data_IF_620669675058
#
_entry.id   IF_620669675058
#
_cell.length_a   1.000
_cell.length_b   1.000
_cell.length_c   1.000
_cell.angle_alpha   90.00
_cell.angle_beta   90.00
_cell.angle_gamma   90.00
#
_symmetry.space_group_name_H-M   'P 1'
#
loop_
_entity.id
_entity.type
_entity.pdbx_description
1 polymer ?
#
# COMPACT_ATOMS: atom_id res chain seq x y z
N UNK A 1 21.40 -14.94 17.94
CA UNK A 1 21.30 -14.62 16.85
C UNK A 1 21.94 -15.86 15.50
N UNK A 2 21.06 -15.99 14.59
CA UNK A 2 22.68 -16.67 13.40
C UNK A 2 23.14 -15.01 12.75
N UNK A 3 24.21 -15.14 12.26
CA UNK A 3 24.97 -14.31 11.63
C UNK A 3 24.10 -13.29 10.66
N UNK A 4 23.10 -13.96 9.78
CA UNK A 4 22.50 -13.54 9.02
C UNK A 4 21.36 -12.41 9.29
N UNK A 5 20.66 -12.96 10.70
CA UNK A 5 19.54 -11.74 11.23
C UNK A 5 20.04 -10.45 11.84
N UNK A 6 21.58 -10.68 12.53
CA UNK A 6 22.12 -9.97 12.20
C UNK A 6 22.62 -8.75 11.42
N UNK A 7 23.25 -8.96 10.26
CA UNK A 7 22.76 -8.56 9.14
C UNK A 7 21.94 -7.83 8.59
N UNK A 8 21.01 -8.56 8.43
CA UNK A 8 19.42 -7.62 8.03
C UNK A 8 18.98 -6.85 9.17
N UNK A 9 19.17 -7.19 10.29
CA UNK A 9 19.02 -5.98 11.41
C UNK A 9 19.67 -4.55 10.64
N UNK A 10 21.15 -5.07 11.02
CA UNK A 10 21.82 -3.67 10.57
C UNK A 10 21.63 -2.92 9.18
N UNK A 11 21.45 -3.79 8.22
CA UNK A 11 21.11 -3.14 6.84
C UNK A 11 19.30 -2.56 7.02
N UNK A 12 18.83 -3.26 7.70
CA UNK A 12 17.28 -2.38 7.65
C UNK A 12 17.02 -1.38 8.48
N UNK A 13 17.80 -0.99 9.65
CA UNK A 13 17.77 -0.54 10.63
C UNK A 13 19.09 1.43 9.55
N UNK A 14 19.99 0.50 8.83
CA UNK A 14 20.71 1.94 7.63
C UNK A 14 19.83 2.21 7.19
N UNK A 15 18.78 1.33 6.37
CA UNK A 15 17.81 1.92 5.68
C UNK A 15 16.60 2.79 6.49
N UNK A 16 16.95 3.05 7.58
CA UNK A 16 15.64 3.90 8.31
C UNK A 16 14.36 2.87 8.55
N UNK A 17 14.42 1.47 8.28
CA UNK A 17 12.81 0.55 8.58
C UNK A 17 13.02 -0.30 9.73
N UNK A 18 12.23 -0.33 10.47
CA UNK A 18 12.17 -1.12 11.70
C UNK A 18 11.53 -2.33 11.61
N UNK A 19 10.29 -2.28 10.76
CA UNK A 19 9.83 -3.87 10.91
C UNK A 19 10.13 -4.29 9.83
N UNK A 20 10.38 -5.56 9.42
CA UNK A 20 10.94 -6.48 8.33
C UNK A 20 11.09 -8.03 9.08
N UNK A 21 10.62 -8.89 7.78
CA UNK A 21 10.53 -10.35 8.11
C UNK A 21 11.19 -11.21 7.34
N UNK A 22 11.41 -12.39 7.07
CA UNK A 22 12.00 -13.40 6.39
C UNK A 22 10.64 -14.44 6.35
N UNK A 23 10.01 -14.78 5.28
CA UNK A 23 9.58 -16.38 4.37
C UNK A 23 10.15 -17.37 3.71
N UNK A 24 10.20 -18.36 3.36
CA UNK A 24 10.86 -19.22 2.52
C UNK A 24 9.42 -18.59 0.81
N UNK A 25 10.29 -18.29 0.41
CA UNK A 25 9.42 -18.84 -1.28
C UNK A 25 8.44 -19.50 -1.48
N UNK A 26 7.71 -19.65 -1.56
CA UNK A 26 6.57 -20.05 -2.81
C UNK A 26 5.97 -19.76 -3.51
N UNK A 27 5.59 -20.35 -4.77
CA UNK A 27 5.66 -20.47 -5.94
C UNK A 27 3.78 -19.70 -5.99
N UNK A 28 3.63 -20.51 -4.99
CA UNK A 28 1.93 -20.32 -4.79
C UNK A 28 1.20 -18.82 -3.67
N UNK A 29 2.53 -18.00 -3.87
CA UNK A 29 2.37 -16.29 -3.60
C UNK A 29 2.42 -15.73 -4.97
N UNK A 30 2.79 -16.29 -6.23
CA UNK A 30 2.81 -15.41 -7.40
C UNK A 30 1.29 -15.70 -7.59
N UNK A 31 1.17 -14.45 -8.85
CA UNK A 31 0.24 -14.55 -10.06
C UNK A 31 0.96 -15.21 -11.29
N UNK A 32 0.22 -15.96 -12.18
CA UNK A 32 0.64 -16.27 -13.23
C UNK A 32 0.26 -14.99 -14.11
N UNK A 33 0.66 -14.69 -15.28
CA UNK A 33 1.99 -14.83 -15.87
C UNK A 33 3.27 -14.24 -15.36
N UNK A 34 3.18 -13.11 -14.51
CA UNK A 34 3.88 -12.23 -13.97
C UNK A 34 5.45 -12.33 -13.38
N UNK A 35 5.56 -13.66 -12.50
CA UNK A 35 6.25 -15.10 -12.30
C UNK A 35 8.13 -14.77 -12.82
N UNK A 36 7.90 -14.90 -14.44
CA UNK A 36 9.07 -14.39 -15.05
C UNK A 36 9.75 -13.53 -14.98
N UNK A 37 9.78 -12.37 -14.42
CA UNK A 37 10.35 -11.36 -13.30
C UNK A 37 11.09 -11.73 -12.13
N UNK A 38 11.52 -13.12 -11.57
CA UNK A 38 11.79 -13.60 -10.56
C UNK A 38 13.07 -14.24 -10.91
N UNK A 39 13.87 -14.01 -10.18
CA UNK A 39 15.37 -14.38 -9.82
C UNK A 39 14.79 -16.18 -9.86
N UNK A 40 15.66 -17.11 -11.55
CA UNK A 40 15.41 -18.21 -11.57
C UNK A 40 16.21 -18.75 -9.86
N UNK A 41 15.49 -19.60 -9.44
CA UNK A 41 16.24 -20.07 -8.00
C UNK A 41 15.91 -19.46 -6.88
N UNK A 42 15.05 -18.51 -6.71
CA UNK A 42 14.45 -17.83 -5.84
C UNK A 42 13.96 -19.02 -3.92
N UNK A 43 14.78 -18.28 -3.31
CA UNK A 43 14.65 -19.72 -2.05
C UNK A 43 13.34 -18.70 -0.68
N UNK A 44 13.69 -17.66 -0.65
CA UNK A 44 13.53 -16.64 -0.04
C UNK A 44 13.03 -15.34 -0.16
N UNK A 45 11.82 -15.12 0.75
CA UNK A 45 11.59 -13.17 0.43
C UNK A 45 12.13 -12.74 2.16
N UNK A 46 12.62 -10.87 1.83
CA UNK A 46 12.49 -10.26 2.70
C UNK A 46 11.72 -9.24 2.43
N UNK A 47 10.79 -9.28 3.58
CA UNK A 47 9.43 -8.47 3.74
C UNK A 47 9.87 -7.06 4.58
N UNK A 48 9.14 -5.95 4.37
CA UNK A 48 9.46 -4.62 4.67
C UNK A 48 8.35 -3.95 4.92
N UNK A 49 8.12 -3.61 6.12
CA UNK A 49 6.59 -2.62 6.41
C UNK A 49 7.64 -1.01 6.28
N UNK A 50 6.75 -0.73 5.19
CA UNK A 50 7.46 1.14 4.99
C UNK A 50 5.97 1.86 5.17
N UNK A 51 6.23 2.76 6.70
CA UNK A 51 5.25 3.31 7.30
C UNK A 51 4.86 4.40 6.41
N UNK A 52 3.67 5.17 6.24
CA UNK A 52 3.20 6.34 5.43
C UNK A 52 2.15 6.94 6.34
N UNK A 53 1.73 7.08 7.62
CA UNK A 53 1.30 7.77 7.84
C UNK A 53 1.62 8.88 8.30
N UNK A 54 1.48 10.07 7.99
CA UNK A 54 1.98 11.34 8.45
C UNK A 54 1.03 12.42 9.14
N UNK A 55 -0.09 11.91 9.23
CA UNK A 55 -1.12 13.12 9.89
C UNK A 55 -2.83 12.60 9.62
N UNK A 56 -3.65 13.53 10.43
CA UNK A 56 -4.55 12.89 10.64
C UNK A 56 -5.61 13.57 8.91
N UNK A 57 -5.01 14.90 8.20
CA UNK A 57 -5.79 15.56 7.10
C UNK A 57 -7.57 15.39 7.34
N UNK A 58 -8.04 15.55 8.06
CA UNK A 58 -9.59 15.54 8.07
C UNK A 58 -10.26 16.21 6.78
N UNK A 59 -9.34 17.16 6.36
CA UNK A 59 -9.90 17.64 4.65
C UNK A 59 -9.05 17.50 3.74
N UNK A 60 -9.78 16.12 3.33
CA UNK A 60 -8.64 15.33 1.86
C UNK A 60 -9.98 15.04 0.73
N UNK A 61 -8.91 15.08 -0.44
CA UNK A 61 -9.95 14.18 -1.37
C UNK A 61 -9.11 13.00 -1.90
N UNK A 62 -7.90 13.03 -1.45
CA UNK A 62 -6.84 11.55 -1.63
C UNK A 62 -7.13 10.82 -0.80
N UNK A 63 -6.44 9.77 -0.98
CA UNK A 63 -6.52 8.51 0.08
C UNK A 63 -5.04 8.67 0.56
N UNK A 64 -4.91 8.34 2.02
CA UNK A 64 -3.48 8.64 2.44
C UNK A 64 -2.31 8.63 2.09
N UNK A 65 -2.39 7.26 1.27
CA UNK A 65 -0.93 6.73 0.66
C UNK A 65 -0.79 7.34 -0.48
N UNK A 66 -1.58 8.05 -0.81
CA UNK A 66 -1.50 8.76 -2.22
C UNK A 66 -1.39 10.37 -1.55
N UNK A 67 -1.43 10.73 -0.28
CA UNK A 67 -1.13 12.23 -0.48
C UNK A 67 0.51 12.47 -0.38
N UNK A 68 1.30 11.32 -0.04
CA UNK A 68 2.84 11.25 0.09
C UNK A 68 3.43 11.42 -1.22
N UNK A 69 4.91 11.59 -1.45
CA UNK A 69 5.63 11.27 -2.45
C UNK A 69 5.36 9.86 -2.78
N UNK A 70 5.12 9.39 -4.16
CA UNK A 70 5.15 8.39 -5.03
C UNK A 70 5.99 7.16 -3.91
N UNK A 71 5.32 6.35 -3.32
CA UNK A 71 5.67 5.15 -2.63
C UNK A 71 6.48 3.90 -3.13
N UNK A 72 6.39 3.89 -4.60
CA UNK A 72 7.28 2.84 -5.80
C UNK A 72 8.71 3.43 -5.38
N UNK A 73 8.34 4.58 -5.90
CA UNK A 73 10.40 5.39 -6.12
C UNK A 73 10.75 5.29 -4.43
N UNK A 74 9.80 5.88 -3.46
CA UNK A 74 10.61 5.73 -2.12
C UNK A 74 10.76 4.82 -1.47
N UNK A 75 10.08 3.60 -1.48
CA UNK A 75 10.20 2.60 -0.80
C UNK A 75 10.68 1.34 -1.54
N UNK A 76 11.14 1.75 -3.05
CA UNK A 76 12.00 1.11 -3.93
C UNK A 76 13.12 1.48 -3.66
N UNK A 77 13.53 3.01 -3.62
CA UNK A 77 15.30 3.38 -3.20
C UNK A 77 15.84 2.85 -1.89
N UNK A 78 14.71 2.72 -1.29
CA UNK A 78 15.13 2.03 0.30
C UNK A 78 15.41 0.40 0.17
N UNK A 79 14.39 -0.39 -0.48
CA UNK A 79 14.80 -1.34 -0.27
C UNK A 79 16.21 -1.94 -1.58
N UNK A 80 16.17 -1.04 -2.41
CA UNK A 80 17.37 -1.57 -3.29
C UNK A 80 18.62 -0.56 -2.59
N UNK A 81 18.64 -0.28 -1.72
CA UNK A 81 20.24 0.26 -0.50
C UNK A 81 20.32 -1.23 -0.08
N UNK A 82 18.86 -1.79 0.43
CA UNK A 82 19.29 -3.17 1.17
C UNK A 82 20.00 -4.28 0.27
N UNK A 83 19.09 -4.43 -0.84
CA UNK A 83 19.66 -5.13 -2.03
C UNK A 83 20.58 -5.22 -2.15
N UNK A 84 21.65 -3.95 -2.75
CA UNK A 84 22.78 -3.70 -2.93
C UNK A 84 23.71 -4.51 -1.73
N UNK A 85 23.78 -3.73 -0.50
CA UNK A 85 24.18 -4.50 0.68
C UNK A 85 24.49 -5.84 0.41
N UNK A 86 23.40 -6.06 0.53
CA UNK A 86 22.99 -7.99 0.18
C UNK A 86 24.09 -8.63 -0.43
N UNK A 87 24.10 -8.39 -2.17
CA UNK A 87 24.54 -8.41 -2.95
C UNK A 87 26.08 -8.64 -2.33
N UNK A 88 26.77 -7.41 -1.90
CA UNK A 88 28.13 -7.31 -1.68
C UNK A 88 28.23 -8.69 -0.32
N UNK A 89 27.51 -9.05 0.42
CA UNK A 89 27.50 -10.23 1.89
C UNK A 89 26.93 -11.45 1.13
N UNK A 90 26.60 -11.41 -0.07
CA UNK A 90 26.44 -12.75 -0.73
C UNK A 90 26.68 -12.43 -2.17
N UNK A 91 28.20 -12.49 -2.41
CA UNK A 91 28.82 -12.64 -4.36
C UNK A 91 27.52 -13.91 -4.72
N UNK A 92 27.35 -13.68 -5.57
CA UNK A 92 27.40 -15.08 -6.84
C UNK A 92 25.58 -14.76 -6.66
N UNK A 93 25.03 -14.29 -5.28
CA UNK A 93 23.53 -14.79 -4.96
C UNK A 93 22.75 -13.72 -5.99
N UNK A 94 21.13 -13.60 -5.70
CA UNK A 94 20.69 -12.61 -7.03
C UNK A 94 19.41 -12.00 -5.68
N UNK A 95 19.06 -11.02 -5.32
CA UNK A 95 18.08 -9.95 -4.44
C UNK A 95 17.10 -8.85 -5.64
N UNK A 96 15.98 -9.26 -5.64
CA UNK A 96 14.82 -8.08 -6.62
C UNK A 96 13.93 -7.57 -5.54
N UNK A 97 14.64 -6.54 -5.20
CA UNK A 97 13.28 -5.45 -4.89
C UNK A 97 11.90 -5.50 -5.99
N UNK A 98 11.13 -5.14 -4.58
CA UNK A 98 9.86 -5.17 -5.15
C UNK A 98 8.58 -4.50 -4.21
N UNK A 99 7.87 -3.49 -4.96
CA UNK A 99 6.97 -2.52 -4.44
C UNK A 99 5.46 -2.75 -5.27
N UNK A 100 4.60 -3.25 -4.76
CA UNK A 100 2.96 -2.87 -5.12
C UNK A 100 2.88 -4.07 -6.42
N UNK A 101 4.16 -3.50 -7.25
CA UNK A 101 4.05 -3.79 -8.56
C UNK A 101 4.76 -5.26 -8.92
N UNK A 102 4.18 -6.15 -8.04
CA UNK A 102 4.75 -7.19 -7.81
C UNK A 102 4.39 -8.60 -8.07
N UNK A 103 4.87 -9.50 -8.62
CA UNK A 103 4.30 -11.40 -9.14
C UNK A 103 3.28 -11.58 -7.85
N UNK A 104 4.42 -11.02 -6.57
CA UNK A 104 3.57 -11.44 -5.32
C UNK A 104 2.89 -11.36 -4.74
N UNK A 105 1.50 -11.82 -3.93
CA UNK A 105 0.67 -11.42 -2.78
C UNK A 105 1.97 -10.82 -1.70
N UNK A 106 2.18 -9.67 -1.72
CA UNK A 106 2.62 -9.05 -0.48
C UNK A 106 1.72 -8.69 0.78
N UNK A 107 1.02 -9.22 0.58
CA UNK A 107 0.06 -8.93 2.21
C UNK A 107 0.09 -10.40 2.85
N UNK A 108 0.07 -11.77 1.88
CA UNK A 108 0.13 -13.14 2.24
C UNK A 108 1.29 -13.03 2.68
N UNK A 109 2.53 -12.70 2.23
CA UNK A 109 4.08 -13.09 2.31
C UNK A 109 4.55 -12.34 3.29
N UNK A 110 3.83 -11.02 3.66
CA UNK A 110 4.41 -10.32 4.76
C UNK A 110 3.73 -10.84 6.07
N UNK A 111 2.42 -11.74 6.09
CA UNK A 111 1.66 -12.50 7.44
C UNK A 111 2.79 -13.51 7.39
N UNK A 112 2.91 -14.58 6.33
CA UNK A 112 4.05 -15.53 6.52
C UNK A 112 5.78 -14.96 7.24
N UNK A 113 5.65 -14.25 6.83
CA UNK A 113 6.98 -13.05 7.29
C UNK A 113 7.04 -12.58 8.55
N UNK A 114 5.95 -12.35 9.13
CA UNK A 114 5.68 -12.08 10.38
C UNK A 114 5.34 -9.94 10.90
N UNK A 115 5.19 -9.74 9.51
CA UNK A 115 5.36 -8.33 9.39
C UNK A 115 3.53 -7.77 10.12
N UNK A 116 2.62 -8.76 10.25
CA UNK A 116 1.32 -8.65 10.71
C UNK A 116 0.86 -9.84 10.59
N UNK A 117 -1.07 -9.09 10.71
CA UNK A 117 -2.02 -10.07 10.32
C UNK A 117 -2.96 -9.62 9.44
N UNK A 118 -3.42 -10.56 8.35
CA UNK A 118 -4.71 -9.52 7.52
C UNK A 118 -5.09 -9.54 7.89
N UNK A 119 -6.34 -7.80 8.05
CA UNK A 119 -7.70 -7.47 8.51
C UNK A 119 -8.69 -7.88 7.27
N UNK A 120 -9.90 -8.18 7.83
CA UNK A 120 -11.28 -8.01 6.77
C UNK A 120 -11.32 -7.45 6.24
N UNK A 121 -10.64 -6.18 6.29
CA UNK A 121 -10.33 -5.52 5.08
C UNK A 121 -9.43 -5.34 3.98
N UNK A 122 -8.74 -7.06 4.45
CA UNK A 122 -7.70 -7.69 3.20
C UNK A 122 -6.34 -6.27 3.31
N UNK A 123 -6.54 -5.81 4.01
CA UNK A 123 -4.53 -5.12 4.43
C UNK A 123 -4.07 -5.71 5.25
N UNK A 124 -3.20 -5.70 5.08
CA UNK A 124 -2.21 -6.12 6.17
C UNK A 124 -2.22 -5.27 7.56
N UNK A 125 -2.48 -5.31 8.76
CA UNK A 125 -2.24 -5.11 10.04
C UNK A 125 -0.96 -5.20 10.73
N UNK A 126 0.05 -4.29 10.69
CA UNK A 126 0.82 -4.30 11.51
C UNK A 126 1.07 -3.58 12.98
N UNK A 127 1.67 -4.09 13.92
CA UNK A 127 1.43 -4.22 15.59
C UNK A 127 1.85 -2.65 15.94
N UNK A 128 2.95 -1.75 15.00
CA UNK A 128 3.25 -0.34 15.57
C UNK A 128 2.70 0.51 14.11
N UNK A 129 2.72 0.13 12.83
CA UNK A 129 1.84 1.37 12.21
C UNK A 129 0.64 0.76 11.60
N UNK A 130 -0.16 -0.14 12.55
CA UNK A 130 -1.55 -0.69 12.04
C UNK A 130 -1.82 -0.75 10.78
N UNK A 131 -2.41 -0.60 9.84
CA UNK A 131 -2.97 -1.31 8.10
C UNK A 131 -1.99 0.59 7.14
N UNK A 132 -1.52 1.17 7.90
CA UNK A 132 -0.60 2.38 7.06
C UNK A 132 0.34 2.31 7.25
N UNK A 133 0.84 1.06 5.94
CA UNK A 133 1.80 0.56 5.75
C UNK A 133 2.05 0.03 3.93
N UNK A 134 3.07 0.43 3.58
CA UNK A 134 3.24 -0.15 2.07
C UNK A 134 4.01 -1.09 2.21
N UNK A 135 4.13 -2.51 1.52
CA UNK A 135 4.64 -3.76 1.58
C UNK A 135 6.12 -3.77 0.79
N UNK A 136 6.83 -4.20 1.25
CA UNK A 136 7.61 -4.09 0.41
C UNK A 136 8.67 -5.60 0.09
N UNK A 137 8.93 -6.28 -0.79
CA UNK A 137 9.54 -7.61 -0.89
C UNK A 137 11.16 -7.75 -1.72
N UNK A 138 11.87 -8.45 -0.94
CA UNK A 138 13.08 -8.48 -1.65
C UNK A 138 13.36 -10.44 -2.02
N UNK A 139 13.06 -10.26 -3.06
CA UNK A 139 13.30 -11.86 -3.19
C UNK A 139 14.45 -12.46 -3.47
N UNK A 140 14.95 -12.96 -2.78
CA UNK A 140 16.13 -13.43 -2.57
C UNK A 140 16.54 -15.34 -3.24
N UNK A 141 17.59 -15.84 -4.02
CA UNK A 141 18.30 -16.92 -3.89
C UNK A 141 18.67 -17.98 -2.66
N UNK A 142 19.40 -16.43 -1.59
CA UNK A 142 19.44 -17.31 -0.43
C UNK A 142 18.14 -17.62 -0.06
N UNK A 143 18.93 -18.66 1.24
CA UNK A 143 17.52 -18.71 2.06
C UNK A 143 18.08 -18.45 3.30
N UNK A 144 17.13 -17.43 3.55
CA UNK A 144 17.15 -16.70 4.81
C UNK A 144 16.00 -17.71 5.54
N UNK A 145 16.28 -17.68 7.20
CA UNK A 145 15.59 -18.49 8.06
C UNK A 145 14.45 -17.52 8.26
N UNK A 146 13.16 -18.22 8.00
CA UNK A 146 11.69 -17.66 7.97
C UNK A 146 11.79 -17.07 9.69
N UNK A 147 11.27 -15.56 9.78
CA UNK A 147 10.68 -15.28 10.73
C UNK A 147 9.27 -16.09 11.54
N UNK A 148 8.99 -15.82 12.70
CA UNK A 148 7.88 -16.43 13.20
C UNK A 148 6.72 -15.53 12.41
N UNK A 149 5.71 -15.91 12.74
CA UNK A 149 4.09 -15.33 11.96
C UNK A 149 3.89 -14.64 13.50
N UNK A 150 3.14 -13.35 13.45
CA UNK A 150 2.69 -13.03 14.16
C UNK A 150 1.35 -13.70 14.67
N UNK A 151 1.32 -13.94 16.19
CA UNK A 151 -0.19 -13.77 16.78
C UNK A 151 -0.93 -12.92 17.25
N UNK A 152 -2.23 -12.58 17.14
CA UNK A 152 -2.78 -11.61 17.54
C UNK A 152 -2.94 -10.38 16.10
N UNK A 153 -3.94 -9.53 16.70
CA UNK A 153 -4.61 -9.35 15.11
C UNK A 153 -5.56 -8.40 15.37
N UNK A 154 -6.33 -8.57 13.58
CA UNK A 154 -7.44 -7.75 12.83
C UNK A 154 -8.65 -8.59 14.73
N UNK A 155 -9.36 -7.49 15.15
CA UNK A 155 -10.53 -7.26 16.00
C UNK A 155 -11.63 -8.31 15.72
N UNK A 156 -11.90 -8.54 14.43
CA UNK A 156 -12.58 -9.31 13.84
C UNK A 156 -13.89 -8.68 13.74
N UNK A 157 -14.05 -7.73 13.69
CA UNK A 157 -15.24 -6.47 14.69
C UNK A 157 -16.40 -6.05 13.75
N UNK A 158 -16.33 -6.62 11.93
CA UNK A 158 -17.03 -6.53 11.09
C UNK A 158 -17.32 -4.85 11.05
N UNK A 159 -16.42 -3.87 11.53
CA UNK A 159 -16.32 -2.53 11.29
C UNK A 159 -16.12 -1.96 9.81
N UNK A 160 -15.24 -2.69 9.25
CA UNK A 160 -14.91 -2.45 7.89
C UNK A 160 -15.73 -2.67 6.67
N UNK A 161 -16.55 -3.56 7.07
CA UNK A 161 -17.23 -4.47 6.37
C UNK A 161 -19.11 -3.57 6.47
N UNK A 162 -19.12 -3.39 7.44
CA UNK A 162 -20.30 -2.37 7.52
C UNK A 162 -20.06 -0.94 7.07
N UNK A 163 -19.00 -0.55 7.03
CA UNK A 163 -18.86 1.33 6.72
C UNK A 163 -18.50 1.15 5.36
N UNK A 164 -18.29 0.24 4.68
CA UNK A 164 -18.19 0.08 3.18
C UNK A 164 -19.24 -0.03 2.40
N UNK A 165 -19.46 1.51 1.23
CA UNK A 165 -20.30 2.25 1.12
C UNK A 165 -21.19 1.42 -0.05
N UNK A 166 -20.63 0.89 -0.83
CA UNK A 166 -20.72 -0.08 -1.95
C UNK A 166 -20.96 -1.36 -1.58
N UNK A 167 -20.64 -2.19 -0.41
CA UNK A 167 -20.33 -3.12 -0.10
C UNK A 167 -19.71 -4.16 -1.23
N UNK A 168 -18.76 -3.13 -1.23
CA UNK A 168 -17.21 -4.23 -2.23
C UNK A 168 -16.88 -4.94 -1.07
N UNK A 169 -16.61 -4.63 0.19
CA UNK A 169 -15.78 -5.74 0.85
C UNK A 169 -17.04 -6.35 1.77
N UNK A 170 -17.59 -7.75 2.12
CA UNK A 170 -18.26 -8.57 2.40
C UNK A 170 -17.33 -9.65 2.71
N UNK A 171 -18.37 -10.26 3.50
CA UNK A 171 -17.84 -11.63 4.34
C UNK A 171 -17.27 -12.63 3.01
N UNK A 172 -17.76 -12.55 2.02
CA UNK A 172 -16.63 -13.60 1.01
C UNK A 172 -15.78 -12.84 0.24
N UNK A 173 -15.09 -11.37 0.73
CA UNK A 173 -13.99 -10.63 0.29
C UNK A 173 -13.93 -9.64 -0.25
N UNK A 174 -13.50 -9.22 -1.19
CA UNK A 174 -13.57 -7.80 -1.93
C UNK A 174 -13.90 -7.91 -3.40
N UNK A 175 -14.92 -7.46 -3.63
CA UNK A 175 -15.60 -7.51 -5.28
C UNK A 175 -14.86 -5.83 -5.73
N UNK A 176 -13.86 -6.36 -6.28
CA UNK A 176 -12.79 -5.07 -6.60
C UNK A 176 -13.74 -4.05 -7.82
N UNK A 177 -14.67 -4.48 -8.62
CA UNK A 177 -15.86 -3.85 -9.30
C UNK A 177 -16.31 -2.76 -8.74
N UNK A 178 -16.21 -3.02 -7.17
CA UNK A 178 -17.11 -2.07 -6.80
C UNK A 178 -16.69 -1.05 -5.41
N UNK A 179 -15.72 -1.18 -5.17
CA UNK A 179 -14.51 -0.66 -4.77
C UNK A 179 -14.13 0.81 -5.12
N UNK A 180 -14.77 1.82 -4.29
CA UNK A 180 -14.65 3.12 -4.57
C UNK A 180 -12.82 3.52 -5.00
N UNK A 181 -11.99 2.94 -4.43
CA UNK A 181 -10.41 3.23 -4.42
C UNK A 181 -10.53 2.31 -5.91
N UNK A 182 -11.20 1.20 -6.26
CA UNK A 182 -11.08 0.74 -7.81
C UNK A 182 -11.64 1.74 -8.88
N UNK A 183 -12.91 2.19 -8.56
CA UNK A 183 -13.71 3.24 -9.45
C UNK A 183 -12.94 4.16 -9.58
N UNK A 184 -12.54 5.22 -8.76
CA UNK A 184 -11.31 5.85 -8.89
C UNK A 184 -10.32 5.93 -9.58
N UNK A 185 -9.47 4.98 -10.20
CA UNK A 185 -8.53 4.44 -10.58
C UNK A 185 -8.86 3.96 -12.09
N UNK A 186 -10.47 3.74 -12.49
CA UNK A 186 -10.79 3.30 -13.81
C UNK A 186 -10.19 5.02 -14.91
N UNK A 187 -9.99 4.39 -15.46
CA UNK A 187 -10.23 4.79 -17.40
C UNK A 187 -10.92 5.78 -17.74
N UNK A 188 -12.29 4.76 -17.63
CA UNK A 188 -13.09 5.17 -17.97
C UNK A 188 -14.32 4.99 -17.53
N UNK A 189 -15.91 5.32 -16.56
CA UNK A 189 -16.85 4.88 -15.81
C UNK A 189 -17.66 4.53 -17.19
N UNK A 190 -18.17 2.95 -17.18
CA UNK A 190 -19.08 2.36 -18.01
C UNK A 190 -20.68 2.73 -17.39
N UNK A 191 -20.42 2.67 -16.10
CA UNK A 191 -21.92 2.60 -15.48
C UNK A 191 -22.42 4.17 -14.48
N UNK A 192 -23.72 4.62 -14.85
CA UNK A 192 -24.01 5.65 -14.06
C UNK A 192 -23.80 5.62 -13.01
N UNK A 193 -24.15 4.40 -12.24
CA UNK A 193 -23.69 4.03 -10.37
C UNK A 193 -22.09 4.01 -10.35
N UNK A 194 -21.40 3.86 -10.78
CA UNK A 194 -19.66 4.45 -10.98
C UNK A 194 -19.50 6.07 -10.39
N UNK A 195 -20.11 6.54 -11.46
CA UNK A 195 -20.21 8.10 -11.40
C UNK A 195 -21.06 8.64 -10.06
N UNK A 196 -21.68 8.46 -9.60
CA UNK A 196 -22.55 8.32 -8.57
C UNK A 196 -22.01 8.22 -7.29
N UNK A 197 -20.99 6.56 -7.46
CA UNK A 197 -20.26 6.55 -6.25
C UNK A 197 -19.26 7.23 -6.47
N UNK A 198 -18.24 7.79 -7.17
CA UNK A 198 -17.19 8.70 -6.76
C UNK A 198 -17.59 10.29 -6.80
N UNK A 199 -18.92 10.59 -6.96
CA UNK A 199 -19.47 12.18 -6.35
C UNK A 199 -19.75 11.55 -5.01
N UNK A 200 -20.55 11.09 -4.66
CA UNK A 200 -21.02 11.15 -3.23
C UNK A 200 -19.85 10.31 -2.15
N UNK A 201 -18.43 10.25 -3.17
CA UNK A 201 -17.35 9.92 -2.28
C UNK A 201 -16.17 10.43 -1.88
N UNK A 202 -16.38 11.96 -2.54
CA UNK A 202 -15.86 13.16 -2.07
C UNK A 202 -14.41 12.69 -2.47
N UNK A 203 -13.74 11.92 -3.14
CA UNK A 203 -12.21 11.15 -3.31
C UNK A 203 -11.89 11.43 -4.50
N UNK A 204 -11.13 11.64 -4.68
CA UNK A 204 -10.31 12.39 -6.41
C UNK A 204 -9.90 11.22 -6.38
N UNK A 205 -8.97 10.21 -5.88
CA UNK A 205 -8.09 8.89 -5.63
C UNK A 205 -8.32 8.46 -4.01
N UNK A 206 -8.76 7.15 -4.75
CA UNK A 206 -8.41 6.12 -3.42
C UNK A 206 -9.72 6.06 -2.62
N UNK A 207 -9.87 5.40 -1.77
CA UNK A 207 -10.70 5.39 -0.69
C UNK A 207 -10.13 4.74 0.76
N UNK A 208 -10.59 5.40 1.95
CA UNK A 208 -10.27 5.18 3.31
C UNK A 208 -10.79 4.54 4.25
N UNK A 209 -12.19 4.53 3.71
CA UNK A 209 -13.19 4.09 4.68
C UNK A 209 -13.03 2.89 5.76
N UNK A 210 -12.83 2.10 4.83
CA UNK A 210 -12.70 0.49 5.52
C UNK A 210 -11.13 0.60 6.72
N UNK A 211 -10.36 1.39 6.14
CA UNK A 211 -9.25 1.17 7.12
C UNK A 211 -9.33 2.65 8.23
N UNK A 212 -9.41 4.04 8.28
CA UNK A 212 -10.22 4.73 8.90
C UNK A 212 -10.90 4.18 10.37
N UNK A 213 -11.92 3.54 9.55
CA UNK A 213 -12.71 3.14 10.51
C UNK A 213 -12.59 1.86 11.70
N UNK A 214 -11.38 1.04 11.12
CA UNK A 214 -10.51 0.48 11.75
C UNK A 214 -9.97 1.00 13.02
N UNK A 215 -10.20 0.10 14.00
CA UNK A 215 -9.99 0.48 15.32
C UNK A 215 -8.15 -0.39 15.61
N UNK A 216 -7.90 -1.04 14.64
CA UNK A 216 -6.38 -1.45 14.69
C UNK A 216 -5.66 0.11 14.26
N UNK A 217 -6.11 0.78 13.63
CA UNK A 217 -5.28 2.06 13.32
C UNK A 217 -5.51 3.10 14.36
N UNK A 218 -6.04 3.36 15.55
CA UNK A 218 -6.13 4.19 16.42
C UNK A 218 -4.72 3.74 17.13
N UNK A 219 -4.08 5.63 17.60
CA UNK A 219 -3.28 5.95 18.27
C UNK A 219 -1.86 4.92 17.49
N UNK A 220 -1.63 4.75 16.29
CA UNK A 220 -0.38 4.54 15.47
C UNK A 220 0.56 5.05 15.06
N UNK A 221 1.74 4.66 15.19
CA UNK A 221 3.07 5.69 15.04
C UNK A 221 2.94 6.50 13.71
N UNK A 222 3.65 7.14 13.36
CA UNK A 222 3.95 8.17 12.55
C UNK A 222 4.33 7.25 11.37
N UNK A 223 5.03 8.44 10.54
CA UNK A 223 5.94 7.66 9.50
C UNK A 223 7.19 8.18 9.51
N UNK A 224 8.60 7.04 10.08
CA UNK A 224 9.98 7.94 10.30
C UNK A 224 10.69 8.49 8.97
N UNK A 225 9.73 8.38 7.72
CA UNK A 225 10.38 8.54 6.64
C UNK A 225 10.57 9.41 5.83
N UNK A 226 11.24 10.15 5.52
CA UNK A 226 11.50 11.96 5.61
C UNK A 226 10.86 12.26 4.18
N UNK A 227 10.96 11.67 3.26
CA UNK A 227 10.91 11.82 1.96
C UNK A 227 8.77 12.16 2.20
N UNK A 228 8.11 11.02 2.97
CA UNK A 228 6.68 11.12 2.73
C UNK A 228 6.56 12.36 3.29
N UNK A 229 7.37 13.56 4.24
CA UNK A 229 7.06 14.96 4.75
C UNK A 229 7.22 15.51 3.33
N UNK A 230 7.57 15.59 2.58
CA UNK A 230 7.82 16.21 1.76
C UNK A 230 6.63 16.56 0.78
N UNK A 231 6.06 17.79 0.77
CA UNK A 231 5.30 18.30 -0.38
C UNK A 231 3.98 17.45 -0.34
N UNK A 232 2.98 17.67 0.76
CA UNK A 232 2.03 16.80 1.33
C UNK A 232 0.78 17.20 0.35
N UNK A 233 0.25 16.46 -0.55
CA UNK A 233 -1.27 16.63 -0.96
C UNK A 233 -2.40 16.11 -0.61
N UNK A 234 -2.99 16.94 0.48
CA UNK A 234 -4.08 16.20 0.98
C UNK A 234 -5.30 16.37 0.29
N UNK A 235 -5.19 17.47 -0.62
CA UNK A 235 -6.35 17.99 -1.53
C UNK A 235 -5.79 18.44 -2.52
N UNK A 236 -6.54 17.54 -4.07
CA UNK A 236 -5.79 18.23 -5.42
C UNK A 236 -7.38 18.58 -5.88
N UNK A 237 -6.76 19.87 -6.61
CA UNK A 237 -7.73 20.50 -7.11
C UNK A 237 -7.06 20.79 -8.74
N UNK A 238 -7.89 21.13 -9.65
CA UNK A 238 -7.61 21.69 -11.05
C UNK A 238 -6.37 22.59 -11.15
N UNK A 239 -6.26 23.22 -10.19
CA UNK A 239 -5.25 24.42 -9.53
C UNK A 239 -4.15 24.31 -9.54
N UNK A 240 -3.90 22.82 -8.70
CA UNK A 240 -2.36 22.40 -8.67
C UNK A 240 -2.37 20.97 -9.14
N UNK A 241 -3.20 20.15 -9.82
CA UNK A 241 -3.07 19.14 -10.39
C UNK A 241 -1.27 19.08 -11.03
N UNK A 242 -1.34 20.12 -12.04
CA UNK A 242 -0.31 19.97 -12.81
C UNK A 242 1.23 19.50 -12.50
N UNK A 243 1.33 20.74 -11.56
CA UNK A 243 2.10 20.84 -10.29
C UNK A 243 2.70 19.53 -9.71
N UNK A 244 1.59 19.02 -9.06
CA UNK A 244 1.64 18.31 -7.81
C UNK A 244 1.59 16.31 -8.55
N UNK A 245 1.61 16.16 -9.65
CA UNK A 245 1.25 15.01 -10.04
C UNK A 245 2.14 14.24 -10.25
N UNK A 246 3.31 15.13 -10.81
CA UNK A 246 4.78 14.27 -11.05
C UNK A 246 5.45 13.21 -9.83
N UNK A 247 5.30 13.42 -8.95
CA UNK A 247 5.78 12.63 -8.01
C UNK A 247 4.76 12.22 -6.74
N UNK A 248 3.73 11.49 -7.62
CA UNK A 248 2.52 11.02 -6.43
C UNK A 248 2.12 10.02 -7.35
N UNK A 249 2.05 8.99 -6.34
CA UNK A 249 1.49 7.49 -6.90
C UNK A 249 0.53 7.22 -7.71
N UNK A 250 -0.46 8.41 -8.25
CA UNK A 250 -1.63 8.50 -9.48
C UNK A 250 -1.31 8.52 -10.56
N UNK A 251 0.65 8.86 -10.47
CA UNK A 251 0.82 9.86 -12.18
C UNK A 251 0.45 8.74 -12.91
N UNK A 252 0.53 7.23 -13.16
CA UNK A 252 0.75 6.45 -13.76
C UNK A 252 -0.65 6.50 -14.84
N UNK A 253 -1.76 6.63 -14.11
CA UNK A 253 -3.19 6.82 -14.39
C UNK A 253 -3.25 8.55 -15.82
N UNK A 254 -2.26 9.30 -15.46
CA UNK A 254 -2.25 10.41 -15.58
C UNK A 254 -3.61 11.25 -15.03
N UNK A 255 -3.60 13.17 -15.52
CA UNK A 255 -3.94 13.98 -15.23
C UNK A 255 -5.88 13.30 -15.63
N UNK A 256 -6.09 13.16 -16.77
CA UNK A 256 -7.45 13.10 -17.18
C UNK A 256 -8.40 12.25 -15.92
N UNK A 257 -7.75 10.90 -15.34
CA UNK A 257 -8.81 10.26 -14.22
C UNK A 257 -8.73 10.94 -13.15
N UNK A 258 -7.64 12.23 -12.63
CA UNK A 258 -8.31 12.95 -11.34
C UNK A 258 -9.14 14.15 -11.76
N UNK A 259 -8.75 14.93 -13.19
CA UNK A 259 -9.95 15.76 -13.30
C UNK A 259 -11.16 15.43 -13.90
N UNK A 260 -11.61 13.88 -14.14
CA UNK A 260 -12.86 13.45 -14.68
C UNK A 260 -13.51 13.74 -12.91
N UNK A 261 -12.72 12.86 -12.03
CA UNK A 261 -13.28 12.74 -10.23
C UNK A 261 -13.31 14.10 -9.58
N UNK A 262 -12.62 15.08 -10.08
CA UNK A 262 -13.26 16.25 -9.33
C UNK A 262 -14.14 16.79 -9.65
N UNK A 263 -14.46 16.83 -11.54
CA UNK A 263 -15.79 17.32 -11.91
C UNK A 263 -16.58 16.60 -11.43
N UNK A 264 -16.67 15.35 -11.20
CA UNK A 264 -18.02 14.99 -10.61
C UNK A 264 -18.64 15.04 -9.25
N UNK A 265 -17.46 15.30 -8.39
CA UNK A 265 -17.50 16.06 -7.00
C UNK A 265 -17.66 17.71 -6.86
N UNK A 266 -17.78 18.23 -7.73
CA UNK A 266 -17.54 19.28 -7.45
C UNK A 266 -19.31 19.74 -8.40
N UNK A 267 -19.38 18.90 -9.14
CA UNK A 267 -21.11 19.32 -9.76
C UNK A 267 -22.23 18.76 -8.28
N UNK A 268 -21.27 17.77 -7.76
CA UNK A 268 -22.75 17.60 -6.44
C UNK A 268 -22.88 18.42 -5.47
N UNK A 269 -21.62 19.20 -5.34
CA UNK A 269 -21.72 20.22 -4.33
C UNK A 269 -22.39 21.68 -4.79
N UNK A 270 -22.29 21.95 -5.92
CA UNK A 270 -23.34 23.19 -6.38
C UNK A 270 -24.75 22.36 -5.66
N UNK A 271 -25.26 23.46 -5.05
CA UNK A 271 -26.85 23.43 -4.98
C UNK A 271 -27.76 23.65 -5.85
N UNK A 272 -28.60 22.83 -5.63
CA UNK A 272 -29.76 22.96 -6.83
C UNK A 272 -30.46 23.76 -7.11
N UNK A 273 -29.37 25.55 -8.29
CA UNK A 273 -30.79 26.77 -8.33
C UNK A 273 -31.69 25.71 -9.01
N UNK A 274 -32.43 25.16 -8.99
CA UNK A 274 -33.54 24.72 -9.40
C UNK A 274 -34.60 23.88 -8.58
N UNK A 275 -34.65 24.37 -7.56
CA UNK A 275 -36.61 23.58 -6.97
C UNK A 275 -37.01 24.86 -5.80
#
# INVERSE_FOLDING_TARGET
MEPTGELLRALFQEAGLSEYGTCDFDPALCRLPSRKRLPPGARSLVMAAVPYYVGRFPHRNVSRYAMVQDYHTVSGALLERVSLRLREAFPGEQFLALVDASPIDEVEAGRRAGLGVRGLHGQLINETYGSYIFIGAIVSTVRFPPSRPKEGGCLRCGRCLAACPTGALNDRGLVRGRCRSHLTQKKKLTDPEERAQISAGGMAWGCDICTDCCPMNRGKAYSGIPDFYRNICAVVRDTNLDAMIADRAYAYKGQAVLRRNLGLIEHSAAPDAHR
#
